data_IF_775230618792
#
_entry.id   IF_775230618792
#
_cell.length_a   1.000
_cell.length_b   1.000
_cell.length_c   1.000
_cell.angle_alpha   90.00
_cell.angle_beta   90.00
_cell.angle_gamma   90.00
#
_symmetry.space_group_name_H-M   'P 1'
#
loop_
_entity.id
_entity.type
_entity.pdbx_description
1 polymer ?
#
# COMPACT_ATOMS: atom_id res chain seq x y z
N UNK A 1 3.43 -23.82 30.18
CA UNK A 1 2.21 -23.52 30.32
C UNK A 1 2.22 -22.42 29.93
N UNK A 2 1.49 -22.16 28.76
CA UNK A 2 1.26 -20.71 28.18
C UNK A 2 0.45 -20.12 28.95
N UNK A 3 0.44 -19.31 29.47
CA UNK A 3 -0.99 -18.43 30.69
C UNK A 3 -1.99 -17.39 29.39
N UNK A 4 -3.19 -18.26 29.34
CA UNK A 4 -4.12 -18.04 29.21
C UNK A 4 -5.12 -16.96 28.95
N UNK A 5 -4.68 -16.03 29.50
CA UNK A 5 -5.68 -14.29 29.64
C UNK A 5 -5.29 -13.42 29.42
N UNK A 6 -4.83 -13.21 27.66
CA UNK A 6 -5.04 -12.21 27.05
C UNK A 6 -6.07 -12.56 25.93
N UNK A 7 -7.36 -11.72 26.17
CA UNK A 7 -8.20 -11.92 25.65
C UNK A 7 -8.06 -11.42 23.76
N UNK A 8 -7.73 -12.38 22.98
CA UNK A 8 -8.21 -11.72 21.40
C UNK A 8 -8.80 -10.49 21.34
N UNK A 9 -8.22 -9.71 20.93
CA UNK A 9 -8.57 -8.18 20.58
C UNK A 9 -8.93 -8.61 18.61
N UNK A 10 -10.04 -8.73 18.37
CA UNK A 10 -10.17 -8.47 16.92
C UNK A 10 -10.00 -6.68 16.42
N UNK A 11 -9.29 -6.43 15.55
CA UNK A 11 -9.36 -5.21 14.81
C UNK A 11 -10.34 -4.91 14.09
N UNK A 12 -10.56 -5.95 13.39
CA UNK A 12 -12.20 -5.76 12.34
C UNK A 12 -12.77 -6.55 12.37
N UNK A 13 -13.73 -6.81 13.44
CA UNK A 13 -14.67 -7.61 13.66
C UNK A 13 -15.77 -8.45 12.62
N UNK A 14 -16.10 -7.19 11.81
CA UNK A 14 -17.14 -7.31 10.42
C UNK A 14 -16.18 -7.79 9.38
N UNK A 15 -16.92 -8.47 8.52
CA UNK A 15 -16.83 -8.52 6.82
C UNK A 15 -17.05 -7.41 5.86
N UNK A 16 -16.67 -5.86 6.23
CA UNK A 16 -17.03 -4.81 5.02
C UNK A 16 -16.41 -4.42 4.61
N UNK A 17 -15.01 -5.03 4.14
CA UNK A 17 -14.63 -5.04 2.80
C UNK A 17 -13.37 -5.41 3.41
N UNK A 18 -11.82 -5.49 2.09
CA UNK A 18 -10.71 -6.35 2.14
C UNK A 18 -10.22 -5.61 2.85
N UNK A 19 -9.16 -6.06 3.68
CA UNK A 19 -8.09 -5.62 4.67
C UNK A 19 -7.14 -6.54 4.47
N UNK A 20 -5.81 -6.02 3.83
CA UNK A 20 -4.67 -6.59 3.67
C UNK A 20 -3.42 -5.97 4.73
N UNK A 21 -2.96 -6.79 5.74
CA UNK A 21 -2.15 -6.09 6.39
C UNK A 21 -0.68 -6.01 5.70
N UNK A 22 -0.11 -4.54 5.69
CA UNK A 22 0.72 -4.48 5.31
C UNK A 22 2.53 -4.86 6.10
N UNK A 23 2.27 -4.12 7.47
CA UNK A 23 3.15 -4.29 8.41
C UNK A 23 2.73 -3.39 9.04
N UNK A 24 3.68 -2.65 10.50
CA UNK A 24 3.78 -1.89 11.58
C UNK A 24 4.64 -0.92 11.34
N UNK A 25 4.08 0.48 12.33
CA UNK A 25 5.15 1.47 12.90
C UNK A 25 4.67 1.20 14.42
N UNK A 26 5.78 0.69 15.03
CA UNK A 26 5.31 0.54 16.63
C UNK A 26 4.19 -0.22 16.82
N UNK A 27 2.99 0.40 17.55
CA UNK A 27 1.93 -0.27 17.74
C UNK A 27 1.20 -0.09 16.49
N UNK A 28 1.09 0.83 15.53
CA UNK A 28 0.51 1.25 14.68
C UNK A 28 0.70 0.03 13.27
N UNK A 29 -0.84 -0.71 13.23
CA UNK A 29 -0.76 -1.41 11.98
C UNK A 29 -1.47 -0.88 11.01
N UNK A 30 -0.59 -1.44 9.64
CA UNK A 30 -0.66 -0.34 8.28
C UNK A 30 -1.60 -1.50 7.54
N UNK A 31 -2.65 -1.42 6.98
CA UNK A 31 -3.33 -1.97 6.31
C UNK A 31 -4.10 -1.32 5.15
N UNK A 32 -3.77 -2.19 3.75
CA UNK A 32 -4.58 -1.99 2.86
C UNK A 32 -6.12 -1.64 3.07
N UNK A 33 -7.11 -0.96 2.47
CA UNK A 33 -8.67 -1.51 2.06
C UNK A 33 -9.63 -0.64 1.46
N UNK A 34 -10.22 -1.40 0.98
CA UNK A 34 -10.99 -0.92 -0.44
C UNK A 34 -12.57 -0.43 0.46
N UNK A 35 -12.65 -0.67 1.98
CA UNK A 35 -13.83 -0.20 2.54
C UNK A 35 -14.32 1.59 2.36
N UNK A 36 -15.51 1.63 1.48
CA UNK A 36 -15.74 2.69 1.14
C UNK A 36 -14.65 3.13 0.44
N UNK A 37 -13.56 2.89 -0.47
CA UNK A 37 -12.62 3.53 -1.08
C UNK A 37 -12.62 2.52 -2.63
N UNK A 38 -13.53 1.76 -3.51
CA UNK A 38 -13.50 1.01 -4.38
C UNK A 38 -11.81 1.25 -5.48
N UNK A 39 -11.17 2.42 -4.93
CA UNK A 39 -9.93 2.22 -5.64
C UNK A 39 -8.96 2.02 -4.39
N UNK A 40 -9.01 1.63 -3.04
CA UNK A 40 -7.83 1.42 -2.58
C UNK A 40 -7.55 2.52 -1.75
N UNK A 41 -7.81 2.48 -0.02
CA UNK A 41 -6.68 3.61 0.64
C UNK A 41 -5.83 2.78 1.87
N UNK A 42 -4.71 3.65 2.36
CA UNK A 42 -4.86 2.65 3.51
C UNK A 42 -4.57 3.48 4.51
N UNK A 43 -4.86 2.77 5.87
CA UNK A 43 -5.66 3.53 6.82
C UNK A 43 -4.25 2.41 8.04
N UNK A 44 -3.92 3.62 8.92
CA UNK A 44 -3.43 2.66 10.10
C UNK A 44 -4.36 2.60 11.43
N UNK A 45 -4.54 1.73 12.20
CA UNK A 45 -5.22 1.01 13.47
C UNK A 45 -3.64 0.53 14.73
N UNK A 46 -4.22 1.85 15.52
CA UNK A 46 -3.29 1.35 17.05
C UNK A 46 -4.12 0.20 17.64
N UNK A 47 -3.11 -0.93 17.97
CA UNK A 47 -3.73 -1.89 18.86
C UNK A 47 -4.19 -1.56 20.05
N UNK A 48 -3.65 -0.58 20.32
CA UNK A 48 -3.74 -0.03 22.17
C UNK A 48 -5.14 0.42 21.63
N UNK A 49 -5.89 0.94 20.83
CA UNK A 49 -7.36 1.75 20.74
C UNK A 49 -7.44 1.47 19.73
N UNK A 50 -8.19 0.33 19.27
CA UNK A 50 -8.62 -0.41 17.41
C UNK A 50 -9.57 0.28 17.21
N UNK A 51 -10.79 0.68 18.26
CA UNK A 51 -11.96 1.34 18.07
C UNK A 51 -11.99 2.35 16.26
N UNK A 52 -12.98 1.54 15.10
CA UNK A 52 -13.00 2.41 14.00
C UNK A 52 -12.56 3.93 14.01
N UNK A 53 -13.28 4.37 14.86
CA UNK A 53 -13.59 6.00 15.21
C UNK A 53 -11.75 6.51 15.28
N UNK A 54 -11.20 5.92 15.61
CA UNK A 54 -9.78 5.95 16.04
C UNK A 54 -8.40 5.83 14.74
N UNK A 55 -9.01 4.74 13.86
CA UNK A 55 -8.40 4.62 12.31
C UNK A 55 -7.86 5.72 11.99
N UNK A 56 -6.97 6.07 11.31
CA UNK A 56 -5.56 7.05 10.67
C UNK A 56 -6.11 6.94 9.15
N UNK A 57 -6.39 8.05 8.58
CA UNK A 57 -5.78 7.59 7.42
C UNK A 57 -4.47 7.83 6.51
N UNK A 58 -3.33 6.96 6.38
CA UNK A 58 -2.32 7.49 5.77
C UNK A 58 -2.13 7.66 4.35
N UNK A 59 -3.06 7.08 3.46
CA UNK A 59 -3.34 7.17 2.00
C UNK A 59 -4.33 7.10 1.63
N UNK A 60 -5.09 8.77 1.15
CA UNK A 60 -6.30 8.59 1.01
C UNK A 60 -6.54 7.87 -0.80
N UNK A 61 -7.79 7.46 -0.66
CA UNK A 61 -8.20 7.39 -1.75
C UNK A 61 -7.61 8.05 -3.32
N UNK A 62 -7.53 7.53 -4.25
CA UNK A 62 -7.69 8.45 -5.76
C UNK A 62 -9.12 7.87 -7.12
N UNK A 63 -8.81 8.50 -7.48
CA UNK A 63 -9.50 8.30 -9.34
C UNK A 63 -8.53 6.80 -9.77
N UNK A 64 -7.57 7.05 -9.30
CA UNK A 64 -6.52 5.60 -10.15
C UNK A 64 -6.32 4.57 -8.90
N UNK A 65 -6.33 3.53 -9.72
CA UNK A 65 -6.54 2.00 -8.67
C UNK A 65 -5.57 2.20 -8.11
N UNK A 66 -5.59 2.16 -6.94
CA UNK A 66 -4.09 1.38 -5.74
C UNK A 66 -3.96 -0.02 -6.03
N UNK A 67 -2.53 -0.45 -7.02
CA UNK A 67 -2.85 -2.30 -7.20
C UNK A 67 -1.38 -2.53 -6.65
N UNK A 68 -0.69 -1.62 -5.87
CA UNK A 68 0.24 -2.26 -5.30
C UNK A 68 0.73 -1.32 -4.14
N UNK A 69 1.35 -1.72 -2.89
CA UNK A 69 1.97 -1.21 -1.67
C UNK A 69 3.00 -2.31 -1.48
N UNK A 70 3.74 -1.13 -1.00
CA UNK A 70 5.57 -1.24 -0.48
C UNK A 70 5.99 -0.64 1.00
N UNK A 71 6.10 -1.38 1.82
CA UNK A 71 6.60 -0.64 3.07
C UNK A 71 8.33 -0.77 2.65
N UNK A 72 8.79 0.32 2.85
CA UNK A 72 10.04 0.62 2.77
C UNK A 72 10.07 1.44 4.07
N UNK A 73 12.17 2.03 4.44
CA UNK A 73 12.38 1.94 6.33
C UNK A 73 11.24 3.31 6.66
N UNK A 74 11.26 4.37 5.84
CA UNK A 74 10.69 5.61 6.02
C UNK A 74 9.63 5.82 5.63
N UNK A 75 9.44 5.38 4.24
CA UNK A 75 7.88 5.34 2.92
C UNK A 75 7.16 4.21 2.90
N UNK A 76 6.05 4.25 2.40
CA UNK A 76 4.92 3.89 1.80
C UNK A 76 4.73 3.87 0.16
N UNK A 77 5.65 2.89 -0.65
CA UNK A 77 5.24 3.19 -1.70
C UNK A 77 4.37 2.55 -2.53
N UNK A 78 3.24 3.36 -2.79
CA UNK A 78 2.06 3.05 -3.76
C UNK A 78 2.11 3.23 -5.40
N UNK A 79 2.21 1.94 -5.87
CA UNK A 79 1.73 1.80 -7.29
C UNK A 79 0.28 2.03 -8.08
N UNK A 80 -0.36 2.78 -8.84
CA UNK A 80 -1.42 3.54 -9.20
C UNK A 80 -1.41 2.85 -10.58
N UNK A 81 -2.81 2.45 -11.20
CA UNK A 81 -2.42 2.18 -12.73
C UNK A 81 -3.61 3.37 -13.25
N UNK A 82 -2.87 4.06 -14.05
CA UNK A 82 -3.39 5.41 -14.74
C UNK A 82 -3.53 5.16 -16.04
N UNK A 83 -4.52 4.97 -16.96
CA UNK A 83 -4.21 4.67 -18.42
C UNK A 83 -3.46 3.40 -18.97
N UNK A 84 -3.83 2.16 -18.44
CA UNK A 84 -2.33 1.31 -18.51
C UNK A 84 -1.06 1.70 -17.90
N UNK A 85 -0.91 2.55 -17.50
CA UNK A 85 0.53 2.76 -17.22
C UNK A 85 0.49 2.88 -15.97
N UNK A 86 1.92 2.73 -15.23
CA UNK A 86 2.04 2.81 -13.34
C UNK A 86 2.81 3.93 -13.25
N UNK A 87 1.93 4.75 -11.86
CA UNK A 87 2.69 5.55 -11.28
C UNK A 87 3.04 5.49 -10.23
N UNK A 88 4.05 5.43 -9.29
CA UNK A 88 4.83 5.25 -8.30
C UNK A 88 4.84 6.60 -7.32
N UNK A 89 4.04 6.73 -6.28
CA UNK A 89 3.79 7.51 -5.09
C UNK A 89 4.88 6.92 -4.10
N UNK A 90 5.80 7.96 -3.47
CA UNK A 90 6.20 7.42 -2.28
C UNK A 90 5.76 8.56 -1.05
N UNK A 91 5.09 7.84 -0.06
CA UNK A 91 4.69 8.97 1.02
C UNK A 91 5.34 8.66 2.48
N UNK A 92 5.69 9.58 2.75
CA UNK A 92 6.52 9.73 4.34
C UNK A 92 5.75 8.69 5.32
N UNK A 93 5.88 8.00 5.77
CA UNK A 93 5.44 7.14 7.14
C UNK A 93 4.69 7.88 8.09
N UNK A 94 5.74 9.54 8.55
CA UNK A 94 5.33 10.55 9.82
C UNK A 94 4.96 11.77 9.46
N UNK A 95 5.15 12.49 8.20
CA UNK A 95 5.02 13.52 7.64
C UNK A 95 3.34 13.15 6.31
N UNK A 96 3.60 12.29 6.43
CA UNK A 96 2.13 11.86 4.97
C UNK A 96 2.70 12.85 3.89
N UNK A 97 3.88 13.46 3.49
CA UNK A 97 4.32 14.12 2.30
C UNK A 97 4.68 13.15 1.61
N UNK A 98 3.65 13.65 0.37
CA UNK A 98 3.58 12.56 -1.11
C UNK A 98 4.73 13.20 -2.08
N UNK A 99 5.35 12.16 -2.78
CA UNK A 99 6.35 12.31 -3.69
C UNK A 99 5.97 11.37 -4.93
N UNK A 100 5.89 12.31 -6.22
CA UNK A 100 5.85 11.36 -7.14
C UNK A 100 7.31 10.82 -8.05
N UNK A 101 7.65 9.30 -8.17
CA UNK A 101 8.70 9.20 -8.71
C UNK A 101 8.48 9.11 -10.42
N UNK A 102 9.50 9.87 -11.27
CA UNK A 102 9.51 10.41 -12.48
C UNK A 102 10.12 9.14 -12.88
N UNK A 103 9.80 8.74 -14.58
CA UNK A 103 10.84 7.30 -14.92
C UNK A 103 10.79 8.34 -16.39
N UNK A 104 11.93 7.78 -17.13
CA UNK A 104 12.26 8.55 -18.46
C UNK A 104 11.10 7.92 -19.56
N UNK A 105 10.80 6.89 -19.33
CA UNK A 105 9.62 6.32 -20.28
C UNK A 105 8.42 6.11 -19.41
N UNK A 106 7.41 6.44 -20.08
CA UNK A 106 6.00 5.73 -19.64
C UNK A 106 6.08 4.02 -20.30
N UNK A 107 5.21 3.04 -19.10
CA UNK A 107 5.11 2.04 -19.41
C UNK A 107 4.84 1.30 -17.60
N UNK A 108 4.74 -0.21 -18.01
CA UNK A 108 4.03 -0.98 -16.60
C UNK A 108 5.42 -0.96 -16.19
N UNK A 109 5.61 -1.42 -15.01
CA UNK A 109 6.26 -1.56 -13.46
C UNK A 109 5.45 -2.95 -13.49
N UNK A 110 6.14 -3.73 -13.75
CA UNK A 110 5.46 -5.33 -13.22
C UNK A 110 5.62 -6.00 -11.90
N UNK A 111 7.07 -5.66 -11.41
CA UNK A 111 7.59 -6.16 -10.05
C UNK A 111 7.89 -4.95 -9.31
N UNK A 112 7.72 -4.79 -8.07
CA UNK A 112 8.75 -4.29 -6.78
C UNK A 112 8.78 -4.74 -6.19
N UNK A 113 10.34 -4.91 -5.23
CA UNK A 113 10.74 -5.61 -4.14
C UNK A 113 11.64 -4.83 -3.82
N UNK A 114 11.26 -4.80 -2.16
CA UNK A 114 11.62 -4.43 -0.99
C UNK A 114 11.93 -4.78 0.20
N UNK A 115 13.28 -4.28 0.80
CA UNK A 115 12.89 -4.56 2.35
C UNK A 115 12.96 -3.76 3.13
N UNK A 116 11.80 -4.18 4.55
CA UNK A 116 11.11 -3.31 5.01
C UNK A 116 11.96 -2.29 5.61
N UNK A 117 13.29 -2.70 6.26
CA UNK A 117 14.31 -2.40 7.09
C UNK A 117 15.15 -1.19 5.71
N UNK A 118 15.06 -1.00 4.74
CA UNK A 118 15.32 -0.17 3.45
C UNK A 118 14.82 0.25 2.83
N UNK A 119 15.10 1.74 2.56
CA UNK A 119 15.03 2.62 1.33
C UNK A 119 14.73 2.22 -0.11
N UNK A 120 15.39 0.74 0.14
CA UNK A 120 16.01 0.92 -1.52
C UNK A 120 14.81 -0.35 -2.01
N UNK A 121 14.23 -0.23 -3.17
CA UNK A 121 13.72 -0.79 -3.68
C UNK A 121 14.51 -1.42 -5.29
N UNK A 122 13.80 -2.84 -5.57
CA UNK A 122 14.23 -2.96 -7.25
C UNK A 122 13.01 -3.27 -7.66
N UNK A 123 12.92 -2.76 -9.12
CA UNK A 123 11.86 -2.66 -10.27
C UNK A 123 11.95 -3.30 -11.11
N UNK A 124 10.95 -4.02 -12.06
CA UNK A 124 11.26 -4.56 -12.98
C UNK A 124 10.31 -3.81 -14.40
N UNK A 125 10.88 -2.89 -15.20
CA UNK A 125 10.17 -2.32 -16.32
C UNK A 125 10.11 -3.51 -17.71
N UNK A 126 9.02 -4.05 -17.49
CA UNK A 126 9.38 -4.84 -19.41
C UNK A 126 9.21 -3.92 -20.40
N UNK A 127 10.13 -4.21 -21.40
CA UNK A 127 10.19 -3.48 -22.79
C UNK A 127 9.43 -4.25 -23.58
N UNK A 128 8.26 -3.68 -23.69
CA UNK A 128 7.00 -3.86 -25.04
C UNK A 128 7.35 -4.37 -26.10
N UNK A 129 7.69 -5.16 -26.87
CA UNK A 129 7.49 -5.11 -28.37
C UNK A 129 6.85 -5.88 -28.84
N UNK A 130 6.07 -5.22 -29.68
CA UNK A 130 5.08 -5.13 -30.46
C UNK A 130 5.15 -6.15 -31.87
N UNK A 131 5.11 -7.30 -31.77
CA UNK A 131 4.92 -7.35 -33.16
C UNK A 131 4.06 -7.04 -34.08
N UNK A 132 4.47 -6.66 -35.25
CA UNK A 132 3.86 -5.83 -35.88
C UNK A 132 2.73 -7.05 -37.30
N UNK A 133 1.73 -7.86 -36.85
CA UNK A 133 1.54 -8.42 -38.02
C UNK A 133 1.12 -7.80 -38.95
N UNK A 134 1.90 -8.06 -39.97
CA UNK A 134 1.71 -7.42 -41.67
C UNK A 134 0.57 -8.48 -41.92
N UNK A 135 -0.88 -8.11 -42.21
CA UNK A 135 -2.05 -8.50 -42.43
C UNK A 135 -1.65 -9.14 -44.70
#
# INVERSE_FOLDING_TARGET
MRNNNEAFVELIPELIGQFIFLGNIGTEFLFFTDFEAPNGKIISIDINNPDQVNWKLMVAETENALTRVELLENFILCQYLNDVSTEIFLYNKQTLAKKKLSFDKKGIISSISSNHDSDVFYFTFPELHQAKRNL
#
